data_IF_469046380965
#
_entry.id   IF_469046380965
#
_cell.length_a   1.000
_cell.length_b   1.000
_cell.length_c   1.000
_cell.angle_alpha   90.00
_cell.angle_beta   90.00
_cell.angle_gamma   90.00
#
_symmetry.space_group_name_H-M   'P 1'
#
loop_
_entity.id
_entity.type
_entity.pdbx_description
1 polymer ?
#
# COMPACT_ATOMS: atom_id res chain seq x y z
N UNK A 1 -8.24 -9.49 -11.91
CA UNK A 1 -8.62 -10.44 -10.29
C UNK A 1 -9.32 -11.45 -10.97
N UNK A 2 -10.92 -11.02 -11.37
CA UNK A 2 -11.52 -12.01 -11.75
C UNK A 2 -11.31 -13.36 -12.79
N UNK A 3 -10.86 -12.64 -14.02
CA UNK A 3 -9.86 -13.21 -14.93
C UNK A 3 -8.98 -13.91 -14.91
N UNK A 4 -8.14 -14.01 -14.08
CA UNK A 4 -7.41 -14.53 -13.19
C UNK A 4 -7.74 -16.05 -12.39
N UNK A 5 -8.27 -16.00 -11.87
CA UNK A 5 -9.11 -16.47 -10.74
C UNK A 5 -7.98 -16.16 -9.45
N UNK A 6 -8.12 -15.16 -9.55
CA UNK A 6 -7.30 -14.40 -8.32
C UNK A 6 -7.80 -13.98 -7.01
N UNK A 7 -9.22 -13.50 -7.02
CA UNK A 7 -10.00 -13.10 -6.67
C UNK A 7 -9.83 -13.11 -4.88
N UNK A 8 -10.02 -14.65 -4.92
CA UNK A 8 -10.05 -15.30 -3.49
C UNK A 8 -8.71 -15.06 -2.58
N UNK A 9 -7.31 -15.09 -4.00
CA UNK A 9 -6.23 -15.37 -2.99
C UNK A 9 -5.46 -13.53 -2.88
N UNK A 10 -6.44 -12.81 -2.23
CA UNK A 10 -5.96 -11.17 -1.97
C UNK A 10 -5.90 -11.08 -0.44
N UNK A 11 -4.71 -11.04 -0.42
CA UNK A 11 -4.18 -10.76 1.22
C UNK A 11 -4.01 -9.25 1.14
N UNK A 12 -4.44 -8.96 2.65
CA UNK A 12 -4.22 -6.85 3.03
C UNK A 12 -4.03 -7.30 4.51
N UNK A 13 -2.50 -6.24 4.64
CA UNK A 13 -2.72 -5.89 5.98
C UNK A 13 -4.01 -5.25 6.72
N UNK A 14 -4.94 -5.66 7.60
CA UNK A 14 -5.79 -5.49 8.26
C UNK A 14 -5.54 -4.96 9.88
N UNK A 15 -6.73 -3.96 10.55
CA UNK A 15 -6.41 -3.52 11.74
C UNK A 15 -6.91 -4.17 12.72
N UNK A 16 -6.27 -5.00 13.73
CA UNK A 16 -7.21 -6.06 14.24
C UNK A 16 -8.15 -5.67 15.49
N UNK A 17 -8.72 -4.46 15.34
CA UNK A 17 -9.89 -4.32 15.63
C UNK A 17 -11.15 -4.69 14.83
N UNK A 18 -10.74 -4.72 13.33
CA UNK A 18 -11.39 -5.44 12.21
C UNK A 18 -12.18 -6.84 12.43
N UNK A 19 -11.44 -7.52 13.36
CA UNK A 19 -11.63 -9.03 13.75
C UNK A 19 -13.11 -8.90 14.13
N UNK A 20 -13.60 -8.21 15.27
CA UNK A 20 -14.21 -7.75 16.19
C UNK A 20 -15.68 -7.13 15.47
N UNK A 21 -15.53 -6.39 14.49
CA UNK A 21 -16.54 -6.08 13.54
C UNK A 21 -17.45 -7.22 12.98
N UNK A 22 -18.71 -7.48 13.31
CA UNK A 22 -19.96 -8.21 12.37
C UNK A 22 -19.69 -8.27 11.06
N UNK A 23 -19.67 -9.66 10.35
CA UNK A 23 -19.53 -9.13 8.73
C UNK A 23 -18.08 -8.83 8.73
N UNK A 24 -17.66 -8.11 8.29
CA UNK A 24 -16.18 -7.31 8.24
C UNK A 24 -14.90 -8.65 8.76
N UNK A 25 -15.03 -8.51 9.48
CA UNK A 25 -14.45 -9.50 10.54
C UNK A 25 -14.06 -11.11 10.02
N UNK A 26 -15.09 -11.11 10.07
CA UNK A 26 -15.95 -12.87 9.71
C UNK A 26 -15.11 -12.75 7.97
N UNK A 27 -15.26 -11.68 7.58
CA UNK A 27 -15.19 -12.08 6.25
C UNK A 27 -13.31 -11.84 5.95
N UNK A 28 -12.57 -10.83 6.78
CA UNK A 28 -11.18 -11.10 6.14
C UNK A 28 -11.01 -11.98 7.28
N UNK A 29 -11.21 -12.78 8.15
CA UNK A 29 -10.57 -14.30 8.69
C UNK A 29 -10.77 -14.81 7.64
N UNK A 30 -11.81 -15.00 6.73
CA UNK A 30 -11.61 -16.11 6.00
C UNK A 30 -10.56 -15.85 4.85
N UNK A 31 -11.06 -14.41 4.39
CA UNK A 31 -10.05 -14.13 3.34
C UNK A 31 -8.57 -14.07 3.58
N UNK A 32 -8.33 -14.58 4.89
CA UNK A 32 -6.80 -14.86 5.64
C UNK A 32 -6.34 -13.52 5.47
N UNK A 33 -6.31 -12.49 5.92
CA UNK A 33 -6.00 -10.90 6.13
C UNK A 33 -4.96 -11.19 7.12
N UNK A 34 -4.08 -10.01 6.94
CA UNK A 34 -3.07 -10.12 8.23
C UNK A 34 -3.34 -8.83 9.01
N UNK A 35 -4.16 -9.51 10.34
CA UNK A 35 -4.30 -8.65 11.23
C UNK A 35 -3.09 -8.08 12.37
N UNK A 36 -2.81 -6.77 12.26
CA UNK A 36 -1.82 -5.62 12.84
C UNK A 36 -2.39 -5.04 14.14
N UNK A 37 -1.95 -5.39 15.03
CA UNK A 37 -1.97 -4.31 16.36
C UNK A 37 -1.29 -3.02 16.44
N UNK A 38 -0.48 -2.92 15.55
CA UNK A 38 0.39 -1.97 15.25
C UNK A 38 1.79 -1.76 16.61
N UNK A 39 2.04 -2.80 16.90
CA UNK A 39 2.79 -3.00 17.86
C UNK A 39 3.66 -3.83 17.40
N UNK A 40 4.25 -3.97 16.88
CA UNK A 40 5.86 -4.68 16.10
C UNK A 40 6.20 -6.25 17.13
N UNK A 41 6.17 -5.81 18.33
CA UNK A 41 6.58 -7.36 19.22
C UNK A 41 5.43 -7.72 19.35
N UNK A 42 3.82 -7.41 19.36
CA UNK A 42 3.19 -8.47 19.09
C UNK A 42 2.82 -9.28 17.92
N UNK A 43 3.10 -8.19 16.83
CA UNK A 43 2.40 -8.78 15.45
C UNK A 43 3.81 -9.40 14.78
N UNK A 44 4.54 -9.95 15.51
CA UNK A 44 5.90 -10.68 14.48
C UNK A 44 5.30 -12.43 14.66
N UNK A 45 4.73 -12.47 15.74
CA UNK A 45 4.68 -13.76 15.93
C UNK A 45 3.47 -14.27 14.94
N UNK A 46 2.51 -13.80 14.60
CA UNK A 46 1.39 -13.67 13.62
C UNK A 46 1.59 -13.40 12.35
N UNK A 47 2.49 -12.75 12.15
CA UNK A 47 3.06 -12.29 11.09
C UNK A 47 3.98 -13.74 10.24
N UNK A 48 4.78 -14.23 11.52
CA UNK A 48 5.45 -15.25 11.09
C UNK A 48 4.91 -16.38 11.08
N UNK A 49 3.36 -16.92 11.48
CA UNK A 49 2.25 -17.92 11.30
C UNK A 49 1.57 -17.72 10.03
N UNK A 50 1.39 -16.46 9.39
CA UNK A 50 0.57 -16.26 7.80
C UNK A 50 1.53 -16.27 6.90
N UNK A 51 2.52 -15.78 7.28
CA UNK A 51 3.36 -15.59 6.22
C UNK A 51 4.11 -17.24 5.52
N UNK A 52 4.56 -17.95 7.11
CA UNK A 52 4.18 -19.63 6.52
C UNK A 52 3.93 -20.32 6.36
N UNK A 53 2.14 -20.26 6.38
CA UNK A 53 1.04 -20.59 5.32
C UNK A 53 1.00 -19.88 3.88
N UNK A 54 1.33 -18.92 3.94
CA UNK A 54 1.34 -18.50 2.01
C UNK A 54 2.89 -19.09 1.69
N UNK A 55 4.03 -19.27 2.34
CA UNK A 55 4.81 -19.87 1.36
C UNK A 55 4.76 -21.28 1.36
N UNK A 56 4.64 -21.88 2.50
CA UNK A 56 4.15 -23.40 2.45
C UNK A 56 3.07 -23.44 1.33
N UNK A 57 2.18 -22.88 0.80
CA UNK A 57 1.14 -22.85 -0.18
C UNK A 57 1.52 -21.90 -1.36
N UNK A 58 2.58 -21.24 -1.56
CA UNK A 58 2.96 -20.44 -2.54
C UNK A 58 2.78 -21.27 -4.01
N UNK A 59 3.53 -22.45 -4.23
CA UNK A 59 3.35 -23.24 -5.11
C UNK A 59 2.72 -23.59 -5.88
N UNK A 60 0.87 -24.50 -4.85
CA UNK A 60 -0.18 -25.03 -5.25
C UNK A 60 -1.18 -23.70 -5.23
N UNK A 61 -0.82 -21.89 -4.69
CA UNK A 61 -1.85 -21.63 -4.60
C UNK A 61 -0.71 -19.74 -5.15
N UNK A 62 -1.36 -19.28 -6.28
CA UNK A 62 -0.88 -17.77 -6.55
C UNK A 62 -1.96 -16.49 -5.48
N UNK A 63 -1.41 -16.05 -4.90
CA UNK A 63 -1.66 -14.84 -3.83
C UNK A 63 -1.19 -13.52 -4.06
N UNK A 64 -1.59 -11.97 -3.95
CA UNK A 64 -1.65 -11.08 -3.72
C UNK A 64 -1.90 -10.66 -2.89
N UNK A 65 -0.56 -10.10 -2.30
CA UNK A 65 -0.32 -8.98 -1.14
C UNK A 65 -0.50 -7.83 -1.25
N UNK A 66 -1.26 -6.79 -1.02
CA UNK A 66 -1.36 -5.82 -1.34
C UNK A 66 -0.62 -4.77 0.15
N UNK A 67 0.20 -4.17 0.32
CA UNK A 67 0.89 -3.27 1.06
C UNK A 67 0.56 -1.96 0.39
N UNK A 68 0.21 -0.87 1.71
CA UNK A 68 -0.02 0.35 2.05
C UNK A 68 1.62 1.34 2.46
N UNK A 69 2.83 1.33 1.66
CA UNK A 69 3.58 1.88 2.96
C UNK A 69 3.69 3.27 3.71
N UNK A 70 2.36 4.36 2.87
CA UNK A 70 1.86 5.29 3.77
C UNK A 70 1.25 4.68 5.15
N UNK A 71 0.95 3.56 5.69
CA UNK A 71 0.59 3.29 6.67
C UNK A 71 -1.30 3.46 6.78
N UNK A 72 -1.69 5.14 6.38
CA UNK A 72 -2.94 5.58 6.75
C UNK A 72 -3.24 6.25 5.21
N UNK A 73 -4.59 6.48 5.15
CA UNK A 73 -5.06 6.90 4.15
C UNK A 73 -4.55 8.67 4.23
N UNK A 74 -4.24 9.40 2.96
CA UNK A 74 -3.91 10.70 3.38
C UNK A 74 -5.00 11.57 3.63
N UNK A 75 -4.35 12.66 5.02
CA UNK A 75 -5.52 14.19 4.46
C UNK A 75 -4.39 15.14 5.30
N UNK A 76 -4.93 16.47 5.46
CA UNK A 76 -4.29 17.74 5.22
C UNK A 76 -3.35 17.37 6.44
N UNK A 77 -4.12 17.46 7.50
CA UNK A 77 -2.94 17.28 8.75
C UNK A 77 -2.64 16.11 8.85
N UNK A 78 -2.47 15.01 8.30
CA UNK A 78 -1.06 13.96 8.21
C UNK A 78 -0.07 14.55 7.07
N UNK A 79 -0.89 15.07 6.51
CA UNK A 79 0.75 15.42 5.29
C UNK A 79 1.42 16.56 5.84
N UNK A 80 1.00 17.39 6.33
CA UNK A 80 1.37 18.23 7.52
C UNK A 80 2.27 17.62 8.39
N UNK A 81 1.52 16.97 8.96
CA UNK A 81 2.71 15.81 10.40
C UNK A 81 4.02 15.25 9.40
N UNK A 82 3.54 14.45 8.46
CA UNK A 82 5.02 13.96 7.38
C UNK A 82 5.52 14.91 7.10
N UNK A 83 5.48 16.13 6.48
CA UNK A 83 6.31 17.33 5.97
C UNK A 83 7.13 17.65 7.33
N UNK A 84 6.83 18.07 8.07
CA UNK A 84 7.16 18.14 9.93
C UNK A 84 8.19 17.48 10.43
N UNK A 85 7.82 15.90 9.82
CA UNK A 85 8.60 14.79 10.10
C UNK A 85 10.00 15.09 9.42
N UNK A 86 9.60 15.16 8.03
CA UNK A 86 10.81 15.76 7.04
C UNK A 86 11.66 16.46 7.08
N UNK A 87 11.50 17.60 7.85
CA UNK A 87 12.23 18.64 8.05
C UNK A 87 13.23 18.58 8.67
N UNK A 88 12.52 17.82 10.36
CA UNK A 88 13.33 17.39 11.29
C UNK A 88 14.31 16.37 10.81
N UNK A 89 14.15 15.46 9.94
CA UNK A 89 14.89 14.28 9.30
C UNK A 89 16.03 14.82 8.39
N UNK A 90 16.22 16.21 8.13
CA UNK A 90 16.14 16.36 6.68
C UNK A 90 16.12 15.75 5.44
N UNK A 91 14.87 14.81 5.65
CA UNK A 91 14.42 14.29 4.27
C UNK A 91 13.74 15.56 3.37
N UNK A 92 13.99 14.77 2.24
CA UNK A 92 12.97 15.79 0.95
C UNK A 92 11.36 15.99 1.53
N UNK A 93 10.95 17.22 1.33
CA UNK A 93 9.80 17.52 2.02
C UNK A 93 8.75 17.35 0.56
N UNK A 94 8.16 15.94 0.79
CA UNK A 94 7.08 16.00 -0.32
C UNK A 94 5.44 16.34 -0.32
N UNK A 95 4.92 17.35 -1.03
CA UNK A 95 3.75 17.66 -1.20
C UNK A 95 2.60 17.17 -1.51
N UNK A 96 2.83 15.95 -2.35
CA UNK A 96 1.58 15.07 -3.13
C UNK A 96 1.48 14.00 -2.60
N UNK A 97 2.56 13.02 -1.76
CA UNK A 97 2.85 12.04 -1.14
C UNK A 97 3.09 11.99 0.26
N UNK A 98 3.38 11.12 0.73
CA UNK A 98 3.64 11.07 2.55
C UNK A 98 4.68 10.00 2.15
N UNK A 99 5.60 9.94 3.42
CA UNK A 99 7.31 9.69 3.25
C UNK A 99 6.31 8.05 3.88
N UNK A 100 6.99 7.33 3.17
CA UNK A 100 7.03 5.75 3.50
C UNK A 100 7.43 5.14 4.51
N UNK A 101 6.82 4.11 5.00
CA UNK A 101 7.25 3.07 6.09
C UNK A 101 7.38 2.10 6.09
N UNK A 102 8.63 1.90 5.89
CA UNK A 102 9.29 0.62 5.03
C UNK A 102 9.45 -0.52 6.15
N UNK A 103 8.84 -0.45 7.18
CA UNK A 103 8.79 -1.78 8.29
C UNK A 103 8.28 -2.88 7.87
N UNK A 104 7.31 -2.37 7.43
CA UNK A 104 5.97 -3.47 6.88
C UNK A 104 6.29 -4.56 5.56
N UNK A 105 6.95 -3.47 4.80
CA UNK A 105 7.27 -4.14 3.20
C UNK A 105 8.90 -4.70 3.41
N UNK A 106 9.55 -4.23 3.82
CA UNK A 106 11.02 -5.43 4.43
C UNK A 106 10.60 -6.29 5.27
N UNK A 107 9.79 -6.62 5.95
CA UNK A 107 8.94 -7.92 6.77
C UNK A 107 8.40 -8.39 5.54
N UNK A 108 7.93 -8.21 4.73
CA UNK A 108 7.03 -8.82 3.98
C UNK A 108 8.04 -9.17 2.83
N UNK A 109 8.79 -8.66 2.79
CA UNK A 109 9.94 -9.28 1.86
C UNK A 109 10.71 -10.26 2.20
N UNK A 110 11.31 -10.24 3.19
CA UNK A 110 12.11 -11.40 3.65
C UNK A 110 11.82 -12.26 4.00
N UNK A 111 10.09 -12.34 4.23
CA UNK A 111 9.24 -13.78 4.41
C UNK A 111 8.88 -14.04 3.25
N UNK A 112 8.41 -13.10 2.22
CA UNK A 112 7.84 -13.96 0.87
C UNK A 112 8.72 -13.22 -0.83
N UNK A 113 9.90 -12.98 -0.13
CA UNK A 113 10.64 -13.02 -1.46
C UNK A 113 10.98 -14.19 -2.34
N UNK A 114 11.02 -15.39 -1.37
CA UNK A 114 11.29 -16.65 -2.43
C UNK A 114 10.09 -16.83 -2.85
N UNK A 115 8.79 -16.73 -2.69
CA UNK A 115 6.92 -17.25 -3.08
C UNK A 115 6.75 -15.95 -3.89
N UNK A 116 7.42 -14.77 -4.20
CA UNK A 116 6.92 -13.69 -5.09
C UNK A 116 7.65 -13.43 -6.66
N UNK A 117 6.81 -13.40 -7.54
CA UNK A 117 7.57 -12.94 -8.63
C UNK A 117 7.93 -11.79 -9.42
N UNK A 118 6.83 -10.81 -8.43
CA UNK A 118 7.23 -9.33 -9.03
C UNK A 118 6.05 -8.38 -7.77
N UNK A 119 6.79 -7.03 -8.09
CA UNK A 119 6.25 -6.68 -7.21
C UNK A 119 5.06 -5.09 -8.25
N UNK A 120 3.59 -5.04 -8.03
CA UNK A 120 2.84 -3.87 -8.71
C UNK A 120 2.98 -2.61 -8.06
N UNK A 121 3.88 -1.96 -8.39
CA UNK A 121 3.53 -0.38 -8.04
C UNK A 121 2.37 0.25 -8.90
N UNK A 122 1.51 0.60 -7.33
CA UNK A 122 -0.16 1.20 -8.48
C UNK A 122 -0.22 2.69 -7.92
N UNK A 123 -0.02 4.11 -8.78
CA UNK A 123 -0.35 4.86 -8.16
C UNK A 123 -1.51 5.74 -8.82
N UNK A 124 -2.63 6.15 -7.87
CA UNK A 124 -3.56 6.84 -8.39
C UNK A 124 -3.37 8.35 -8.14
N UNK A 125 -3.75 9.16 -9.35
CA UNK A 125 -3.57 10.46 -9.69
C UNK A 125 -5.19 10.89 -9.57
N UNK A 126 -5.72 11.88 -8.70
CA UNK A 126 -6.93 12.70 -9.08
C UNK A 126 -6.49 14.02 -9.48
N UNK A 127 -7.02 14.57 -10.73
CA UNK A 127 -6.89 15.63 -11.32
C UNK A 127 -7.44 16.44 -10.30
N UNK A 128 -6.70 17.88 -10.07
CA UNK A 128 -7.18 18.34 -9.36
C UNK A 128 -7.51 19.71 -10.15
N UNK A 129 -9.54 19.95 -9.77
CA UNK A 129 -9.89 20.87 -11.39
C UNK A 129 -9.75 22.30 -10.75
N UNK A 130 -10.09 23.53 -10.78
CA UNK A 130 -9.47 24.89 -10.59
C UNK A 130 -10.38 25.20 -9.57
N UNK A 131 -11.22 24.40 -9.31
CA UNK A 131 -12.66 24.48 -8.32
C UNK A 131 -12.28 23.96 -6.83
N UNK A 132 -10.88 22.74 -7.31
CA UNK A 132 -10.47 22.44 -5.59
C UNK A 132 -11.46 20.89 -5.41
N UNK A 133 -11.59 20.03 -7.05
CA UNK A 133 -11.71 18.82 -7.66
C UNK A 133 -11.68 17.78 -5.84
N UNK A 134 -12.57 17.28 -5.78
CA UNK A 134 -12.78 16.57 -4.62
C UNK A 134 -12.50 15.34 -4.59
N UNK A 135 -11.39 14.40 -4.05
CA UNK A 135 -10.86 13.20 -4.05
C UNK A 135 -12.31 12.58 -3.94
N UNK A 136 -12.85 11.16 -4.82
CA UNK A 136 -13.62 10.75 -4.31
C UNK A 136 -13.63 10.23 -2.69
N UNK A 137 -14.64 10.20 -1.94
CA UNK A 137 -14.89 9.24 -0.89
C UNK A 137 -15.05 7.89 -1.49
N UNK A 138 -15.18 7.27 -0.25
CA UNK A 138 -15.50 5.58 -0.24
C UNK A 138 -16.98 5.49 -0.30
N UNK A 139 -17.86 6.46 0.36
CA UNK A 139 -19.22 6.85 0.02
C UNK A 139 -19.36 7.29 -2.10
N UNK A 140 -18.92 8.13 -1.83
CA UNK A 140 -19.00 8.66 -3.36
C UNK A 140 -18.69 7.71 -4.72
N UNK A 141 -17.29 6.91 -4.19
CA UNK A 141 -17.65 5.22 -5.48
C UNK A 141 -18.12 3.76 -4.64
N UNK A 142 -18.81 3.87 -3.74
CA UNK A 142 -19.58 3.19 -3.27
C UNK A 142 -21.35 3.73 -3.82
N UNK A 143 -21.65 4.67 -3.63
CA UNK A 143 -23.29 4.52 -3.95
C UNK A 143 -23.21 5.29 -5.22
N UNK A 144 -21.95 5.59 -5.99
CA UNK A 144 -21.90 6.36 -7.52
C UNK A 144 -22.57 8.14 -7.17
N UNK A 145 -22.24 8.69 -6.07
CA UNK A 145 -22.99 9.75 -6.12
C UNK A 145 -22.46 11.02 -6.63
N UNK A 146 -21.08 11.15 -7.70
CA UNK A 146 -20.75 12.17 -7.83
C UNK A 146 -20.06 11.27 -9.03
N UNK A 147 -20.52 11.52 -10.65
CA UNK A 147 -20.03 10.81 -12.11
C UNK A 147 -18.94 11.09 -12.17
N UNK A 148 -18.79 10.76 -13.48
CA UNK A 148 -17.51 10.29 -13.73
C UNK A 148 -16.15 11.08 -13.76
N UNK A 149 -15.29 10.49 -12.50
CA UNK A 149 -13.99 10.87 -11.57
C UNK A 149 -13.02 10.58 -12.86
N UNK A 150 -12.43 11.57 -13.81
CA UNK A 150 -10.94 11.41 -14.59
C UNK A 150 -10.08 10.69 -13.28
N UNK A 151 -9.35 9.38 -13.40
CA UNK A 151 -8.43 9.01 -12.63
C UNK A 151 -7.59 8.32 -13.38
N UNK A 152 -6.19 8.83 -13.01
CA UNK A 152 -4.82 8.90 -13.75
C UNK A 152 -4.10 7.77 -13.07
N UNK A 153 -4.45 6.22 -13.87
CA UNK A 153 -3.64 5.08 -13.02
C UNK A 153 -2.55 4.76 -13.77
N UNK A 154 -0.83 5.17 -12.77
CA UNK A 154 0.00 4.58 -13.16
C UNK A 154 0.21 3.04 -12.35
N UNK A 155 0.80 2.33 -13.52
CA UNK A 155 1.02 0.95 -12.71
C UNK A 155 2.58 0.58 -13.32
N UNK A 156 3.43 0.11 -12.65
CA UNK A 156 4.52 -0.30 -12.61
C UNK A 156 4.85 -1.72 -12.30
N UNK A 157 5.30 -2.36 -12.94
CA UNK A 157 5.95 -4.24 -12.92
C UNK A 157 6.93 -4.03 -12.30
N UNK A 158 7.46 -4.64 -11.32
CA UNK A 158 9.14 -4.67 -10.63
C UNK A 158 9.14 -5.92 -10.52
N UNK A 159 10.02 -6.28 -10.79
CA UNK A 159 10.91 -8.00 -11.24
C UNK A 159 11.25 -7.94 -9.65
N UNK A 160 11.27 -9.02 -8.47
CA UNK A 160 11.68 -9.04 -7.68
C UNK A 160 13.34 -9.03 -7.70
N UNK A 161 13.93 -9.53 -8.33
CA UNK A 161 15.45 -9.13 -9.01
C UNK A 161 15.65 -8.26 -9.14
N UNK A 162 15.31 -7.06 -9.16
CA UNK A 162 15.50 -5.60 -9.11
C UNK A 162 15.21 -4.83 -7.89
N UNK A 163 14.39 -5.54 -6.99
CA UNK A 163 14.04 -4.79 -5.97
C UNK A 163 15.63 -5.71 -4.87
N UNK A 164 16.44 -4.50 -3.97
CA UNK A 164 17.40 -4.89 -2.77
C UNK A 164 17.32 -6.00 -1.79
N UNK A 165 18.40 -6.66 -1.92
CA UNK A 165 18.04 -7.56 -0.69
C UNK A 165 18.19 -7.32 0.54
N UNK A 166 18.55 -6.20 0.89
CA UNK A 166 18.83 -5.58 1.98
C UNK A 166 17.82 -4.63 2.82
N UNK A 167 17.95 -4.85 3.92
CA UNK A 167 16.75 -3.95 4.67
C UNK A 167 17.39 -2.35 4.44
N UNK A 168 18.25 -1.66 4.30
CA UNK A 168 18.87 -0.70 4.38
C UNK A 168 18.80 -0.13 2.72
N UNK A 169 18.71 -1.39 2.21
CA UNK A 169 18.29 -0.85 0.32
C UNK A 169 17.01 -0.97 0.02
N UNK A 170 15.93 -1.61 0.57
CA UNK A 170 14.56 -1.88 0.60
C UNK A 170 14.30 -0.19 0.79
N UNK A 171 15.05 0.22 1.85
CA UNK A 171 14.37 1.27 2.69
C UNK A 171 14.74 2.44 1.61
N UNK A 172 15.54 2.44 1.26
CA UNK A 172 16.18 3.76 0.41
C UNK A 172 15.71 4.07 -1.38
N UNK A 173 15.46 2.52 -1.93
CA UNK A 173 14.78 1.70 -3.13
C UNK A 173 13.46 2.59 -3.13
N UNK A 174 12.64 2.40 -1.70
CA UNK A 174 11.44 2.77 -1.59
C UNK A 174 10.85 4.32 -1.39
N UNK A 175 11.95 4.79 -0.87
CA UNK A 175 11.86 6.14 -0.82
C UNK A 175 12.24 6.92 -2.42
N UNK A 176 13.14 6.36 -2.85
CA UNK A 176 13.02 6.82 -4.35
C UNK A 176 11.36 6.74 -5.13
N UNK A 177 11.73 5.88 -4.88
CA UNK A 177 9.94 5.25 -5.67
C UNK A 177 8.96 6.45 -5.18
N UNK A 178 9.07 7.02 -4.17
CA UNK A 178 7.83 7.44 -3.52
C UNK A 178 8.20 9.01 -4.03
N UNK A 179 9.48 9.25 -4.36
CA UNK A 179 9.75 10.57 -4.82
C UNK A 179 9.74 10.76 -5.99
N UNK A 180 10.07 9.40 -6.80
CA UNK A 180 9.10 9.47 -8.21
C UNK A 180 7.81 9.81 -8.24
N UNK A 181 6.78 9.47 -7.66
CA UNK A 181 5.58 9.38 -7.64
C UNK A 181 5.20 11.12 -7.51
N UNK A 182 6.15 11.52 -6.39
CA UNK A 182 6.20 13.28 -6.47
C UNK A 182 6.01 13.89 -7.40
N UNK A 183 7.45 13.72 -8.22
CA UNK A 183 7.79 13.90 -9.58
C UNK A 183 6.71 13.88 -10.45
N UNK A 184 5.67 12.57 -10.83
CA UNK A 184 4.27 11.96 -11.38
C UNK A 184 3.16 13.10 -11.06
N UNK A 185 3.31 13.22 -10.35
CA UNK A 185 1.82 13.49 -9.69
C UNK A 185 2.10 14.94 -9.54
N UNK A 186 3.44 15.69 -9.30
CA UNK A 186 3.56 16.84 -10.06
C UNK A 186 3.77 17.44 -11.23
N UNK A 187 4.15 16.37 -11.94
CA UNK A 187 4.02 16.55 -13.16
C UNK A 187 2.37 16.75 -14.27
N UNK A 188 1.62 15.65 -12.81
CA UNK A 188 0.29 15.30 -14.00
C UNK A 188 -0.60 16.70 -13.04
N UNK A 189 0.24 17.75 -12.33
CA UNK A 189 -1.03 18.49 -11.85
C UNK A 189 -0.29 20.12 -12.80
N UNK A 190 0.90 19.81 -13.66
CA UNK A 190 1.05 20.85 -14.23
C UNK A 190 0.80 20.54 -15.51
N UNK A 191 0.91 19.39 -16.21
CA UNK A 191 0.35 19.16 -17.78
C UNK A 191 -0.97 19.05 -18.20
N UNK A 192 -1.40 19.11 -17.52
CA UNK A 192 -3.18 19.02 -17.26
C UNK A 192 -3.49 17.11 -18.11
#
# INVERSE_FOLDING_TARGET
>A
ADRAGMLGNLKFFAKRILLYTPCLGLAAYFLNFVFLARQWDRDKHSLRRVFGDMVDHAEERRFWMVVFPEGTRMCREKLEASQSFSRERGLPVMKHVMVPRSKGLVATLKALRGSIDAIVDVTLGYPTDEAGGVRPTLADLMWRRRGPWPVHIHVSVIPIGDVPDDDEGVKLWLQERFEEKERMIESMHNTG
#
